data_IF_572351623569
#
_entry.id   IF_572351623569
#
_cell.length_a   1.000
_cell.length_b   1.000
_cell.length_c   1.000
_cell.angle_alpha   90.00
_cell.angle_beta   90.00
_cell.angle_gamma   90.00
#
_symmetry.space_group_name_H-M   'P 1'
#
loop_
_entity.id
_entity.type
_entity.pdbx_description
1 polymer ?
#
# COMPACT_ATOMS: atom_id res chain seq x y z
N UNK A 1 17.84 -3.21 23.75
CA UNK A 1 16.67 -4.18 24.01
C UNK A 1 16.99 -5.31 25.00
N UNK A 2 16.23 -5.20 26.06
CA UNK A 2 17.03 -5.68 27.29
C UNK A 2 17.21 -7.47 27.40
N UNK A 3 16.58 -8.06 26.74
CA UNK A 3 16.39 -9.41 25.73
C UNK A 3 18.10 -9.82 25.04
N UNK A 4 18.07 -8.65 24.38
CA UNK A 4 19.20 -8.76 23.85
C UNK A 4 20.78 -9.22 24.19
N UNK A 5 20.47 -8.37 25.87
CA UNK A 5 21.53 -8.67 26.76
C UNK A 5 22.05 -9.62 27.30
N UNK A 6 20.72 -10.88 27.60
CA UNK A 6 21.06 -12.13 28.16
C UNK A 6 21.21 -13.18 27.28
N UNK A 7 21.48 -12.83 25.88
CA UNK A 7 22.39 -13.38 24.61
C UNK A 7 23.85 -13.36 24.90
N UNK A 8 23.95 -12.16 25.90
CA UNK A 8 25.31 -11.92 25.97
C UNK A 8 26.28 -12.06 27.45
N UNK A 9 25.36 -13.04 27.96
CA UNK A 9 25.92 -13.64 29.59
C UNK A 9 26.25 -14.62 29.40
N UNK A 10 27.80 -15.23 29.61
CA UNK A 10 28.54 -16.62 29.64
C UNK A 10 27.65 -17.68 29.78
N UNK A 11 26.45 -17.31 30.78
CA UNK A 11 26.02 -18.64 31.13
C UNK A 11 24.36 -18.55 30.39
N UNK A 12 24.08 -19.45 29.59
CA UNK A 12 22.83 -19.09 28.94
C UNK A 12 21.75 -19.41 30.12
N UNK A 13 20.50 -18.31 29.72
CA UNK A 13 19.35 -18.74 31.21
C UNK A 13 18.14 -19.23 30.37
N UNK A 14 17.41 -19.47 30.72
CA UNK A 14 15.62 -20.12 30.36
C UNK A 14 14.98 -19.01 30.22
N UNK A 15 13.94 -18.53 29.08
CA UNK A 15 12.72 -17.96 28.95
C UNK A 15 12.23 -17.23 30.10
N UNK A 16 11.59 -18.60 31.11
CA UNK A 16 11.43 -18.54 32.20
C UNK A 16 12.45 -17.08 33.51
N UNK A 17 13.26 -17.40 33.29
CA UNK A 17 14.07 -16.69 34.11
C UNK A 17 14.85 -15.41 33.72
N UNK A 18 14.65 -15.29 32.27
CA UNK A 18 14.44 -14.10 31.55
C UNK A 18 13.34 -13.38 31.57
N UNK A 19 12.04 -13.98 32.00
CA UNK A 19 11.23 -13.17 32.41
C UNK A 19 11.05 -12.89 33.73
N UNK A 20 11.57 -13.79 34.52
CA UNK A 20 11.57 -13.24 36.49
C UNK A 20 12.60 -12.35 35.98
N UNK A 21 13.61 -12.03 35.81
CA UNK A 21 14.56 -10.97 35.80
C UNK A 21 14.26 -9.50 34.83
N UNK A 22 12.79 -9.90 34.24
CA UNK A 22 12.57 -8.52 33.37
C UNK A 22 10.85 -8.32 34.21
N UNK A 23 10.40 -8.68 35.25
CA UNK A 23 9.54 -8.74 35.72
C UNK A 23 7.78 -8.29 35.45
N UNK A 24 8.07 -9.74 34.30
CA UNK A 24 6.95 -9.84 32.61
C UNK A 24 6.74 -11.52 33.02
N UNK A 25 5.44 -11.84 32.71
CA UNK A 25 4.91 -13.45 32.37
C UNK A 25 5.92 -13.82 31.49
N UNK A 26 6.02 -15.01 30.94
CA UNK A 26 7.14 -15.56 30.02
C UNK A 26 6.53 -15.72 28.67
N UNK A 27 4.72 -15.79 29.27
CA UNK A 27 3.99 -15.69 27.80
C UNK A 27 3.94 -14.06 27.05
N UNK A 28 4.13 -13.36 27.79
CA UNK A 28 4.30 -11.97 27.06
C UNK A 28 5.53 -11.51 26.40
N UNK A 29 6.66 -11.85 26.61
CA UNK A 29 7.88 -12.17 25.88
C UNK A 29 7.75 -12.70 24.20
N UNK A 30 7.16 -13.77 24.61
CA UNK A 30 6.15 -14.42 23.02
C UNK A 30 5.30 -13.64 22.31
N UNK A 31 4.27 -13.14 23.12
CA UNK A 31 3.03 -12.30 22.42
C UNK A 31 3.69 -10.84 22.57
N UNK A 32 4.63 -10.24 22.71
CA UNK A 32 5.59 -8.76 22.36
C UNK A 32 5.93 -9.52 21.08
N UNK A 33 6.59 -10.43 20.82
CA UNK A 33 7.57 -11.04 19.80
C UNK A 33 6.59 -10.68 18.57
N UNK A 34 5.40 -11.65 18.80
CA UNK A 34 4.11 -12.14 17.60
C UNK A 34 3.90 -11.17 17.34
N UNK A 35 3.71 -10.04 18.43
CA UNK A 35 2.86 -8.88 17.88
C UNK A 35 3.66 -8.10 17.36
N UNK A 36 4.97 -7.92 17.64
CA UNK A 36 5.79 -6.77 16.58
C UNK A 36 6.26 -7.20 15.42
N UNK A 37 5.67 -8.74 15.36
CA UNK A 37 6.23 -9.73 14.05
C UNK A 37 4.75 -9.21 12.92
N UNK A 38 3.45 -9.57 13.43
CA UNK A 38 2.32 -8.97 13.24
C UNK A 38 2.16 -7.40 12.21
N UNK A 39 3.00 -6.77 13.38
CA UNK A 39 2.74 -5.37 12.91
C UNK A 39 3.75 -5.33 11.51
N UNK A 40 5.00 -5.72 11.40
CA UNK A 40 5.70 -5.68 10.33
C UNK A 40 5.40 -6.00 9.33
N UNK A 41 4.36 -7.34 9.39
CA UNK A 41 3.64 -8.09 8.18
C UNK A 41 2.62 -6.86 7.59
N UNK A 42 1.56 -5.80 8.88
CA UNK A 42 0.78 -5.17 8.15
C UNK A 42 1.55 -4.11 7.49
N UNK A 43 2.48 -3.52 8.31
CA UNK A 43 3.43 -2.19 7.56
C UNK A 43 4.02 -2.48 6.12
N UNK A 44 4.36 -3.68 5.90
CA UNK A 44 4.37 -4.36 4.48
C UNK A 44 3.51 -4.41 3.60
N UNK A 45 2.70 -4.79 4.02
CA UNK A 45 1.03 -4.89 3.24
C UNK A 45 1.01 -3.38 3.35
N UNK A 46 0.52 -2.68 3.95
CA UNK A 46 0.53 -1.10 3.63
C UNK A 46 1.34 -0.34 3.01
N UNK A 47 3.08 -0.75 2.86
CA UNK A 47 3.95 -0.44 1.49
C UNK A 47 3.53 -0.99 0.34
N UNK A 48 3.52 -2.20 0.34
CA UNK A 48 3.23 -2.70 -1.00
C UNK A 48 1.69 -2.00 -1.65
N UNK A 49 1.14 -1.80 -0.84
CA UNK A 49 -0.48 -0.65 -1.61
C UNK A 49 0.06 -0.03 -1.79
N UNK A 50 0.53 0.97 -1.24
CA UNK A 50 1.52 2.68 -1.61
C UNK A 50 1.65 2.74 -2.47
N UNK A 51 2.49 1.76 -2.75
CA UNK A 51 3.86 1.76 -3.96
C UNK A 51 2.55 1.31 -5.40
N UNK A 52 2.01 0.72 -5.16
CA UNK A 52 0.89 -0.16 -6.21
C UNK A 52 -0.07 1.59 -6.67
N UNK A 53 -0.72 1.95 -5.92
CA UNK A 53 -1.11 3.25 -6.02
C UNK A 53 0.01 3.90 -6.28
N UNK A 54 0.98 4.85 -6.05
CA UNK A 54 2.06 5.57 -6.59
C UNK A 54 2.18 5.14 -8.07
N UNK A 55 2.34 3.50 -8.22
CA UNK A 55 2.60 3.40 -9.87
C UNK A 55 1.40 3.42 -10.99
N UNK A 56 0.43 3.35 -10.10
CA UNK A 56 -0.84 3.37 -11.03
C UNK A 56 -0.90 5.30 -11.10
N UNK A 57 -1.12 6.16 -10.35
CA UNK A 57 -0.83 7.33 -10.63
C UNK A 57 0.13 7.68 -11.88
N UNK A 58 1.10 7.27 -11.46
CA UNK A 58 2.49 7.54 -12.68
C UNK A 58 2.58 7.14 -13.55
N UNK A 59 1.74 5.77 -13.95
CA UNK A 59 1.26 5.43 -15.55
C UNK A 59 -0.29 5.82 -15.59
N UNK A 60 -1.04 6.61 -15.40
CA UNK A 60 -2.55 6.76 -15.55
C UNK A 60 -2.13 7.29 -16.63
N UNK A 61 -1.67 8.41 -17.41
CA UNK A 61 -1.65 9.48 -18.48
C UNK A 61 -1.29 8.48 -19.61
N UNK A 62 -0.30 7.84 -19.60
CA UNK A 62 -0.23 6.82 -20.16
C UNK A 62 -0.87 5.48 -20.96
N UNK A 63 -1.94 5.09 -19.73
CA UNK A 63 -3.01 4.69 -20.06
C UNK A 63 -3.82 5.20 -20.82
N UNK A 64 -4.62 6.14 -20.76
CA UNK A 64 -5.03 7.42 -20.85
C UNK A 64 -5.07 7.39 -22.64
N UNK A 65 -3.81 7.72 -22.78
CA UNK A 65 -3.23 8.16 -23.81
C UNK A 65 -3.53 6.97 -24.79
N UNK A 66 -2.85 6.18 -24.70
CA UNK A 66 -3.18 4.80 -25.48
C UNK A 66 -4.35 4.12 -25.48
N UNK A 67 -5.33 4.27 -24.37
CA UNK A 67 -6.83 4.33 -25.09
C UNK A 67 -7.74 5.31 -26.12
N UNK A 68 -7.49 6.45 -25.60
CA UNK A 68 -7.65 6.97 -26.60
C UNK A 68 -6.85 7.14 -28.55
N UNK A 69 -5.40 6.83 -28.62
CA UNK A 69 -4.94 6.44 -29.68
C UNK A 69 -5.93 5.22 -30.50
N UNK A 70 -5.90 3.87 -29.82
CA UNK A 70 -6.49 2.39 -29.78
C UNK A 70 -7.86 2.98 -30.30
N UNK A 71 -8.47 3.73 -29.71
CA UNK A 71 -10.11 3.55 -30.47
C UNK A 71 -9.86 4.80 -31.31
N UNK A 72 -9.24 5.57 -31.37
CA UNK A 72 -8.91 6.54 -32.96
C UNK A 72 -8.39 5.64 -33.99
N UNK A 73 -8.02 4.27 -33.78
CA UNK A 73 -7.69 3.21 -34.83
C UNK A 73 -8.98 2.40 -34.90
N UNK A 74 -10.27 2.89 -34.04
CA UNK A 74 -11.20 1.36 -34.27
C UNK A 74 -11.24 0.60 -33.82
N UNK A 75 -10.14 0.00 -32.64
CA UNK A 75 -9.85 -0.96 -32.37
C UNK A 75 -10.60 -1.04 -31.04
N UNK A 76 -10.64 -2.28 -29.91
CA UNK A 76 -10.75 -2.19 -28.47
C UNK A 76 -9.35 -2.41 -27.99
N UNK A 77 -9.51 -1.72 -26.70
CA UNK A 77 -8.31 -1.64 -25.54
C UNK A 77 -8.49 -2.42 -25.18
N UNK A 78 -7.54 -3.79 -25.63
CA UNK A 78 -7.12 -4.85 -24.64
C UNK A 78 -5.81 -4.81 -24.45
N UNK A 79 -5.60 -5.68 -23.49
CA UNK A 79 -3.86 -6.23 -23.02
C UNK A 79 -3.03 -5.92 -23.61
N UNK A 80 -3.07 -6.57 -25.20
CA UNK A 80 -2.54 -6.83 -25.81
C UNK A 80 -1.76 -5.90 -26.93
N UNK A 81 -3.04 -4.88 -27.32
CA UNK A 81 -2.92 -3.56 -27.87
C UNK A 81 -2.23 -2.71 -26.96
N UNK A 82 -3.06 -2.62 -25.89
CA UNK A 82 -2.06 -1.78 -24.53
C UNK A 82 0.11 -2.53 -24.41
N UNK A 83 0.26 -3.34 -24.54
CA UNK A 83 1.42 -3.71 -24.53
C UNK A 83 2.28 -3.72 -25.67
N UNK A 84 1.19 -3.56 -27.13
CA UNK A 84 2.13 -2.75 -27.93
C UNK A 84 2.45 -1.41 -28.07
N UNK A 85 1.69 -0.95 -27.28
CA UNK A 85 1.72 0.98 -27.34
C UNK A 85 2.92 1.03 -26.11
N UNK A 86 2.33 0.73 -24.94
CA UNK A 86 3.39 1.16 -23.91
C UNK A 86 4.23 0.39 -23.55
N UNK A 87 5.45 0.71 -23.37
CA UNK A 87 6.93 -0.02 -22.86
C UNK A 87 6.41 -1.62 -21.66
N UNK A 88 7.42 -2.28 -21.74
CA UNK A 88 7.31 -3.30 -20.81
C UNK A 88 7.86 -2.66 -19.15
N UNK A 89 8.96 -1.71 -19.29
CA UNK A 89 9.17 -1.27 -18.48
C UNK A 89 8.25 -0.36 -17.35
N UNK A 90 7.31 0.15 -17.79
CA UNK A 90 6.13 1.24 -17.42
C UNK A 90 4.98 0.09 -16.88
N UNK A 91 4.54 -0.82 -17.67
CA UNK A 91 3.74 -2.01 -17.17
C UNK A 91 4.24 -2.91 -16.13
N UNK A 92 5.56 -3.10 -16.18
CA UNK A 92 6.11 -4.29 -15.42
C UNK A 92 5.63 -4.16 -13.70
N UNK A 93 5.59 -2.94 -12.98
CA UNK A 93 5.02 -2.30 -11.78
C UNK A 93 3.65 -3.00 -11.30
N UNK A 94 2.59 -2.81 -12.41
CA UNK A 94 1.19 -2.89 -12.10
C UNK A 94 0.81 -4.58 -12.15
N UNK A 95 0.69 -5.08 -11.07
CA UNK A 95 0.22 -6.29 -10.51
C UNK A 95 -1.45 -6.54 -10.67
N UNK A 96 -1.87 -5.30 -11.16
CA UNK A 96 -3.67 -5.80 -12.12
C UNK A 96 -3.87 -4.36 -12.87
N UNK A 97 -2.97 -4.28 -14.00
CA UNK A 97 -3.10 -3.93 -14.98
C UNK A 97 -4.69 -3.77 -15.80
N UNK A 98 -5.26 -5.26 -15.75
CA UNK A 98 -6.93 -5.01 -16.39
C UNK A 98 -7.78 -4.38 -15.54
N UNK A 99 -7.51 -4.16 -14.36
CA UNK A 99 -8.79 -3.62 -13.16
C UNK A 99 -8.52 -1.97 -13.39
N UNK A 100 -7.48 -1.74 -13.61
CA UNK A 100 -7.02 -0.22 -13.63
C UNK A 100 -6.91 -0.10 -15.01
N UNK A 101 -7.04 -0.59 -16.19
CA UNK A 101 -7.28 -0.26 -17.61
C UNK A 101 -9.00 -0.38 -17.78
N UNK A 102 -9.64 -0.83 -16.82
CA UNK A 102 -11.47 -0.71 -16.58
C UNK A 102 -11.56 0.56 -15.86
N UNK A 103 -10.79 1.06 -15.09
CA UNK A 103 -11.12 2.37 -14.32
C UNK A 103 -10.69 3.57 -15.21
N UNK A 104 -9.42 3.43 -16.04
CA UNK A 104 -9.29 4.43 -17.19
C UNK A 104 -10.44 4.23 -18.39
N UNK A 105 -11.16 3.07 -18.77
CA UNK A 105 -11.63 3.25 -19.48
C UNK A 105 -13.31 3.97 -19.37
N UNK A 106 -13.75 3.91 -17.47
CA UNK A 106 -15.17 4.16 -17.47
C UNK A 106 -14.17 5.44 -17.15
N UNK A 107 -12.97 6.18 -16.81
CA UNK A 107 -13.53 7.73 -16.68
C UNK A 107 -13.31 8.22 -17.75
N UNK A 108 -12.67 7.56 -19.02
CA UNK A 108 -13.20 8.19 -20.37
C UNK A 108 -14.26 8.11 -20.71
N UNK A 109 -15.06 7.37 -20.46
CA UNK A 109 -16.30 7.06 -21.40
C UNK A 109 -17.76 7.83 -20.06
N UNK A 110 -17.28 8.47 -18.74
CA UNK A 110 -18.01 9.33 -17.30
C UNK A 110 -17.13 9.97 -17.09
N UNK A 111 -16.56 11.72 -17.73
CA UNK A 111 -15.84 12.26 -17.03
C UNK A 111 -16.39 13.32 -15.88
N UNK A 112 -17.70 12.67 -15.39
CA UNK A 112 -17.91 13.83 -14.89
C UNK A 112 -18.28 13.22 -13.05
N UNK A 113 -17.47 11.54 -13.08
CA UNK A 113 -17.51 11.42 -11.57
C UNK A 113 -16.32 11.39 -10.88
N UNK A 114 -15.34 11.89 -11.07
CA UNK A 114 -14.39 12.05 -10.15
C UNK A 114 -13.59 13.22 -9.38
N UNK A 115 -14.66 14.72 -10.04
CA UNK A 115 -14.38 15.58 -9.32
C UNK A 115 -15.19 15.89 -8.05
N UNK A 116 -16.50 14.89 -7.79
CA UNK A 116 -16.61 14.63 -6.54
C UNK A 116 -15.99 13.90 -5.35
N UNK A 117 -15.15 13.15 -5.94
CA UNK A 117 -14.13 12.11 -5.07
C UNK A 117 -12.92 12.39 -4.72
N UNK A 118 -12.33 13.55 -5.67
CA UNK A 118 -11.32 14.40 -4.73
C UNK A 118 -11.41 15.60 -4.20
N UNK A 119 -12.84 16.07 -4.40
CA UNK A 119 -13.08 17.21 -3.45
C UNK A 119 -13.82 17.07 -2.02
N UNK A 120 -13.33 15.63 -1.80
CA UNK A 120 -14.59 15.09 0.18
C UNK A 120 -13.10 15.12 0.72
N UNK A 121 -11.48 15.27 0.59
CA UNK A 121 -10.31 15.12 1.62
C UNK A 121 -9.66 16.35 1.69
N UNK A 122 -10.67 17.14 2.18
CA UNK A 122 -10.77 18.89 2.80
C UNK A 122 -10.36 18.57 4.31
N UNK A 123 -9.53 18.71 4.86
CA UNK A 123 -9.24 18.27 6.08
C UNK A 123 -10.13 19.70 6.95
N UNK A 124 -11.04 18.69 7.22
CA UNK A 124 -11.97 19.86 8.22
C UNK A 124 -10.63 20.33 9.10
N UNK A 125 -10.74 21.91 8.86
CA UNK A 125 -9.86 22.84 9.82
C UNK A 125 -10.47 23.24 10.94
N UNK A 126 -9.94 23.55 12.28
CA UNK A 126 -10.33 23.19 13.63
C UNK A 126 -11.58 24.51 13.98
N UNK A 127 -12.78 24.14 14.63
CA UNK A 127 -12.71 24.43 15.70
C UNK A 127 -12.60 24.70 17.16
N UNK A 128 -11.49 24.97 17.60
CA UNK A 128 -11.35 24.67 19.00
C UNK A 128 -12.63 26.15 19.41
N UNK A 129 -13.86 25.51 19.99
CA UNK A 129 -14.39 26.72 20.92
C UNK A 129 -13.78 26.49 22.04
N UNK A 130 -12.87 27.25 22.26
CA UNK A 130 -12.89 27.92 24.24
C UNK A 130 -14.28 28.40 24.26
N UNK A 131 -14.87 27.97 25.25
CA UNK A 131 -15.93 28.42 26.20
C UNK A 131 -16.16 27.24 27.36
N UNK A 132 -16.42 27.37 28.62
CA UNK A 132 -16.44 28.24 29.85
C UNK A 132 -15.75 27.74 30.91
#
# INVERSE_FOLDING_TARGET
MQLQAFLALPTPISVLEAARRLDVEARQLYLRANRTTRQLGERWKAYLRRRQEASVVKTWPYLEAACLEIWAEGKAVTRREIAAWIPAEILAPMAHLLNVLKDVQTHLHNPGLVEEAMATDEPAQGHAQTSN
#
